data_IF_015413087107
#
_entry.id   IF_015413087107
#
_cell.length_a   1.000
_cell.length_b   1.000
_cell.length_c   1.000
_cell.angle_alpha   90.00
_cell.angle_beta   90.00
_cell.angle_gamma   90.00
#
_symmetry.space_group_name_H-M   'P 1'
#
loop_
_entity.id
_entity.type
_entity.pdbx_description
1 polymer ?
#
# COMPACT_ATOMS: atom_id res chain seq x y z
N UNK A 1 16.61 -10.23 47.00
CA UNK A 1 16.68 -11.25 45.43
C UNK A 1 16.22 -10.13 44.43
N UNK A 2 16.75 -9.36 43.31
CA UNK A 2 16.94 -8.82 42.42
C UNK A 2 15.61 -9.39 41.56
N UNK A 3 14.18 -9.13 40.99
CA UNK A 3 13.41 -9.46 40.48
C UNK A 3 13.98 -9.64 38.60
N UNK A 4 14.05 -10.83 38.31
CA UNK A 4 14.16 -10.71 37.33
C UNK A 4 13.30 -10.73 36.19
N UNK A 5 12.35 -9.45 35.99
CA UNK A 5 11.35 -9.43 35.13
C UNK A 5 11.65 -7.89 34.18
N UNK A 6 12.71 -7.58 33.56
CA UNK A 6 12.97 -6.40 33.03
C UNK A 6 13.06 -6.96 31.96
N UNK A 7 11.99 -8.13 31.53
CA UNK A 7 11.67 -8.07 29.51
C UNK A 7 11.15 -6.69 28.77
N UNK A 8 12.11 -6.51 28.28
CA UNK A 8 11.81 -4.98 27.62
C UNK A 8 10.62 -5.14 26.71
N UNK A 9 9.75 -4.89 26.71
CA UNK A 9 8.47 -4.72 25.61
C UNK A 9 8.77 -4.42 24.38
N UNK A 10 8.35 -5.10 23.49
CA UNK A 10 8.92 -5.06 22.19
C UNK A 10 7.91 -3.26 21.40
N UNK A 11 9.33 -2.42 20.97
CA UNK A 11 8.83 -1.17 20.59
C UNK A 11 7.39 -1.03 19.72
N UNK A 12 7.01 -0.78 19.78
CA UNK A 12 5.60 0.24 18.76
C UNK A 12 6.62 0.23 17.13
N UNK A 13 6.06 -0.25 16.35
CA UNK A 13 6.89 -0.27 14.55
C UNK A 13 7.02 1.63 14.33
N UNK A 14 8.08 2.35 14.06
CA UNK A 14 8.21 3.42 13.90
C UNK A 14 8.10 3.18 11.69
N UNK A 15 7.18 4.85 11.89
CA UNK A 15 6.63 4.80 10.15
C UNK A 15 8.09 4.08 9.08
N UNK A 16 9.52 4.63 9.78
CA UNK A 16 10.57 4.19 8.58
C UNK A 16 10.78 2.32 8.52
N UNK A 17 10.16 1.74 9.29
CA UNK A 17 9.96 -0.18 9.32
C UNK A 17 9.07 -0.50 8.52
N UNK A 18 8.30 0.25 7.95
CA UNK A 18 7.33 -0.45 7.19
C UNK A 18 6.44 0.30 6.00
N UNK A 19 6.39 1.87 6.40
CA UNK A 19 6.19 2.91 5.23
C UNK A 19 6.99 2.33 3.73
N UNK A 20 8.67 2.33 3.97
CA UNK A 20 8.80 1.82 2.69
C UNK A 20 8.67 0.82 2.07
N UNK A 21 8.07 -0.52 2.78
CA UNK A 21 7.55 -1.12 2.06
C UNK A 21 6.53 -1.31 1.32
N UNK A 22 5.28 -0.67 2.00
CA UNK A 22 4.27 -0.31 1.85
C UNK A 22 4.44 0.52 0.70
N UNK A 23 5.06 1.84 0.09
CA UNK A 23 4.83 2.15 -0.72
C UNK A 23 5.78 2.11 -2.25
N UNK A 24 6.68 1.05 -2.31
CA UNK A 24 7.55 -0.17 -2.68
C UNK A 24 5.98 -1.09 -3.58
N UNK A 25 5.47 -1.80 -2.99
CA UNK A 25 4.56 -2.78 -2.67
C UNK A 25 3.21 -1.88 -3.64
N UNK A 26 2.62 -0.82 -3.40
CA UNK A 26 2.19 0.54 -4.04
C UNK A 26 2.15 0.58 -5.81
N UNK A 27 3.71 1.11 -5.26
CA UNK A 27 3.86 1.43 -6.67
C UNK A 27 4.33 0.51 -7.90
N UNK A 28 5.13 -0.69 -6.98
CA UNK A 28 4.71 -1.91 -7.99
C UNK A 28 3.99 -2.08 -8.73
N UNK A 29 3.07 -2.44 -7.86
CA UNK A 29 1.47 -2.83 -8.47
C UNK A 29 0.96 -1.86 -9.48
N UNK A 30 1.42 -0.54 -9.00
CA UNK A 30 1.17 0.24 -10.11
C UNK A 30 1.53 0.52 -11.39
N UNK A 31 2.61 0.05 -11.54
CA UNK A 31 3.31 -0.69 -12.60
C UNK A 31 2.74 -1.83 -13.73
N UNK A 32 2.46 -2.16 -12.78
CA UNK A 32 1.55 -3.41 -13.52
C UNK A 32 0.50 -3.27 -14.07
N UNK A 33 -0.61 -1.90 -13.53
CA UNK A 33 -1.89 -1.82 -13.42
C UNK A 33 -2.20 -1.58 -14.89
N UNK A 34 -3.61 -2.11 -15.62
CA UNK A 34 -4.05 -2.41 -16.93
C UNK A 34 -3.46 -3.07 -17.80
N UNK A 35 -2.36 -4.08 -17.25
CA UNK A 35 -1.68 -5.03 -18.24
C UNK A 35 -2.74 -6.67 -18.13
N UNK A 36 -3.53 -6.41 -17.68
CA UNK A 36 -4.22 -7.62 -17.93
C UNK A 36 -5.03 -7.85 -19.23
N UNK A 37 -4.77 -9.00 -20.00
CA UNK A 37 -5.17 -9.09 -20.90
C UNK A 37 -6.56 -9.62 -21.25
N UNK A 38 -7.22 -10.62 -20.22
CA UNK A 38 -8.44 -10.99 -20.52
C UNK A 38 -9.54 -9.94 -19.80
N UNK A 39 -10.00 -9.88 -20.58
CA UNK A 39 -11.08 -8.63 -20.66
C UNK A 39 -12.00 -8.75 -19.76
N UNK A 40 -12.74 -9.97 -19.25
CA UNK A 40 -13.30 -10.47 -18.49
C UNK A 40 -13.03 -10.39 -16.58
N UNK A 41 -11.58 -10.12 -16.60
CA UNK A 41 -11.18 -9.90 -15.59
C UNK A 41 -10.24 -8.38 -15.26
N UNK A 42 -10.43 -7.33 -16.31
CA UNK A 42 -10.50 -5.86 -15.90
C UNK A 42 -11.59 -5.19 -14.85
N UNK A 43 -12.41 -5.52 -15.33
CA UNK A 43 -13.71 -5.30 -13.54
C UNK A 43 -13.06 -5.31 -12.14
N UNK A 44 -12.53 -6.70 -12.31
CA UNK A 44 -12.02 -7.42 -11.51
C UNK A 44 -10.79 -6.83 -10.75
N UNK A 45 -9.68 -6.56 -11.74
CA UNK A 45 -8.57 -5.34 -11.27
C UNK A 45 -9.01 -4.67 -10.66
N UNK A 46 -9.95 -3.20 -11.29
CA UNK A 46 -10.48 -2.48 -10.95
C UNK A 46 -11.39 -2.65 -9.11
N UNK A 47 -11.78 -3.78 -9.51
CA UNK A 47 -12.43 -3.43 -8.23
C UNK A 47 -11.53 -4.45 -6.74
N UNK A 48 -10.22 -4.45 -7.02
CA UNK A 48 -9.65 -5.31 -6.02
C UNK A 48 -8.59 -3.98 -6.06
N UNK A 49 -8.08 -2.87 -6.75
CA UNK A 49 -7.94 -1.69 -6.33
C UNK A 49 -8.51 -0.74 -5.55
N UNK A 50 -9.57 -1.03 -6.12
CA UNK A 50 -10.49 0.09 -4.57
C UNK A 50 -10.24 -0.46 -2.99
N UNK A 51 -10.54 -2.38 -3.64
CA UNK A 51 -10.86 -2.87 -2.03
C UNK A 51 -9.07 -2.53 -1.19
N UNK A 52 -8.12 -2.61 -1.95
CA UNK A 52 -6.87 -2.66 -1.56
C UNK A 52 -6.44 -1.90 -1.31
N UNK A 53 -6.98 -0.32 -1.57
CA UNK A 53 -6.65 1.11 -1.18
C UNK A 53 -7.57 1.64 0.04
N UNK A 54 -9.49 1.39 -0.20
CA UNK A 54 -9.95 1.63 0.55
C UNK A 54 -9.90 0.57 1.81
N UNK A 55 -9.05 -0.16 2.03
CA UNK A 55 -9.14 -0.82 3.22
C UNK A 55 -7.76 -0.33 4.22
N UNK A 56 -6.76 -0.10 3.06
CA UNK A 56 -5.18 0.44 3.56
C UNK A 56 -5.26 1.27 4.95
N UNK A 57 -5.74 2.11 4.65
CA UNK A 57 -5.85 3.23 6.14
C UNK A 57 -6.16 2.35 7.41
N UNK A 58 -7.18 1.26 7.45
CA UNK A 58 -7.34 0.44 8.78
C UNK A 58 -6.22 -0.58 9.17
N UNK A 59 -5.08 -0.99 7.84
CA UNK A 59 -3.94 -1.64 8.49
C UNK A 59 -2.82 -0.76 8.43
N UNK A 60 -2.40 0.65 8.72
CA UNK A 60 -1.08 1.24 8.71
C UNK A 60 -1.28 1.68 10.42
N UNK A 61 -0.03 1.30 10.75
CA UNK A 61 0.07 1.02 12.37
C UNK A 61 0.30 2.38 13.03
N UNK A 62 0.72 3.96 12.01
CA UNK A 62 0.98 5.35 12.38
C UNK A 62 -0.98 6.23 12.78
N UNK A 63 -1.08 6.59 13.22
CA UNK A 63 -2.23 7.41 13.43
C UNK A 63 -2.54 8.30 12.86
N UNK A 64 -1.69 9.16 12.68
CA UNK A 64 -1.60 10.23 11.88
C UNK A 64 -1.69 10.13 10.53
N UNK A 65 -0.88 8.73 9.83
CA UNK A 65 -0.52 8.20 8.87
C UNK A 65 -1.78 7.58 8.16
N UNK A 66 -2.44 7.22 8.93
CA UNK A 66 -4.02 6.36 8.76
C UNK A 66 -4.71 7.72 8.90
N UNK A 67 -5.17 8.77 9.16
CA UNK A 67 -5.92 9.90 9.40
C UNK A 67 -5.67 10.38 8.05
N UNK A 68 -4.50 10.86 7.62
CA UNK A 68 -4.11 11.50 6.21
C UNK A 68 -4.28 10.47 5.08
N UNK A 69 -4.19 8.75 5.21
CA UNK A 69 -4.93 8.46 4.32
C UNK A 69 -6.33 8.31 3.86
N UNK A 70 -6.66 7.83 4.82
CA UNK A 70 -8.21 8.53 4.79
C UNK A 70 -9.03 10.00 4.23
N UNK A 71 -8.73 10.65 4.32
CA UNK A 71 -8.38 12.38 4.49
C UNK A 71 -8.10 12.10 2.44
N UNK A 72 -7.14 11.78 2.07
CA UNK A 72 -6.76 11.34 0.83
C UNK A 72 -7.73 11.06 0.09
N UNK A 73 -7.95 9.82 0.04
CA UNK A 73 -8.98 8.82 -0.97
C UNK A 73 -10.11 9.34 -0.30
N UNK A 74 -10.47 10.26 0.38
CA UNK A 74 -12.15 10.71 0.75
C UNK A 74 -12.30 12.02 -0.86
N UNK A 75 -11.27 12.94 -0.58
CA UNK A 75 -10.82 13.62 -1.67
C UNK A 75 -10.51 13.10 -2.75
N UNK A 76 -9.57 12.05 -2.91
CA UNK A 76 -9.62 11.82 -4.40
C UNK A 76 -10.16 10.35 -4.50
N UNK A 77 -11.32 10.38 -4.33
CA UNK A 77 -11.93 8.56 -4.49
C UNK A 77 -10.87 8.37 -5.44
N UNK A 78 -10.76 6.86 -5.23
CA UNK A 78 -10.16 5.36 -6.01
C UNK A 78 -11.37 5.08 -7.13
N UNK A 79 -12.74 5.27 -6.73
CA UNK A 79 -13.84 4.63 -7.10
C UNK A 79 -13.99 5.01 -8.51
N UNK A 80 -12.98 6.03 -9.03
CA UNK A 80 -13.42 7.05 -10.24
C UNK A 80 -12.53 5.94 -11.15
N UNK A 81 -11.85 4.81 -10.49
CA UNK A 81 -10.89 3.75 -11.43
C UNK A 81 -12.02 3.14 -12.38
N UNK A 82 -13.48 2.90 -11.90
CA UNK A 82 -14.41 2.20 -12.57
C UNK A 82 -14.30 2.77 -14.10
N UNK A 83 -14.84 4.39 -14.32
CA UNK A 83 -14.86 4.71 -15.30
C UNK A 83 -13.85 4.86 -16.25
N UNK A 84 -12.57 4.36 -15.95
CA UNK A 84 -11.59 4.81 -16.86
C UNK A 84 -10.98 3.39 -17.78
N UNK A 85 -10.52 3.80 -18.84
CA UNK A 85 -10.76 3.22 -20.24
C UNK A 85 -9.70 2.21 -19.97
N UNK A 86 -9.28 0.92 -20.33
CA UNK A 86 -8.46 0.04 -20.19
C UNK A 86 -7.13 0.77 -20.82
N UNK A 87 -7.06 1.23 -21.53
CA UNK A 87 -5.69 2.17 -21.82
C UNK A 87 -5.58 2.96 -21.28
N UNK A 88 -5.76 3.65 -20.44
CA UNK A 88 -6.05 4.82 -19.62
C UNK A 88 -5.47 4.48 -18.07
N UNK A 89 -5.98 3.00 -18.11
CA UNK A 89 -5.51 2.46 -16.75
C UNK A 89 -4.42 2.49 -15.80
N UNK A 90 -3.58 2.20 -17.04
CA UNK A 90 -1.74 2.19 -16.36
C UNK A 90 -1.51 3.80 -15.99
N UNK A 91 -1.79 4.60 -16.99
CA UNK A 91 -1.53 6.33 -16.38
C UNK A 91 -2.31 6.51 -15.15
N UNK A 92 -3.49 6.35 -15.12
CA UNK A 92 -4.55 6.93 -14.36
C UNK A 92 -4.31 6.32 -12.50
N UNK A 93 -3.70 4.51 -12.62
CA UNK A 93 -3.40 4.16 -11.19
C UNK A 93 -1.50 4.81 -10.96
N UNK A 94 -1.27 4.60 -11.84
CA UNK A 94 0.58 5.36 -11.24
C UNK A 94 0.29 6.39 -10.85
N UNK A 95 -0.25 7.78 -11.58
CA UNK A 95 -0.40 8.97 -11.18
C UNK A 95 -0.98 9.02 -10.01
N UNK A 96 -2.01 8.05 -9.99
CA UNK A 96 -3.27 8.47 -8.54
C UNK A 96 -1.92 8.16 -7.13
N UNK A 97 -1.47 6.66 -7.42
CA UNK A 97 -0.78 6.52 -6.44
C UNK A 97 0.71 7.48 -5.71
N UNK A 98 1.39 7.96 -7.26
CA UNK A 98 2.44 9.14 -7.14
C UNK A 98 1.96 10.33 -6.23
N UNK A 99 0.69 10.77 -7.18
CA UNK A 99 0.16 12.18 -6.58
C UNK A 99 0.00 11.94 -5.06
N UNK A 100 -0.94 10.28 -4.35
CA UNK A 100 -0.93 10.21 -2.81
C UNK A 100 0.52 10.32 -2.27
N UNK A 101 1.73 9.58 -2.56
CA UNK A 101 2.83 9.54 -2.38
C UNK A 101 3.69 11.11 -2.37
N UNK A 102 3.34 11.74 -3.43
CA UNK A 102 3.60 13.40 -3.45
C UNK A 102 3.38 14.46 -2.20
N UNK A 103 2.32 14.19 -1.86
CA UNK A 103 1.26 14.70 -1.27
C UNK A 103 2.03 14.10 0.33
N UNK A 104 2.04 12.98 0.81
CA UNK A 104 2.83 12.79 1.83
C UNK A 104 4.18 13.52 1.89
N UNK A 105 5.12 13.17 0.88
CA UNK A 105 6.56 13.88 0.61
C UNK A 105 6.22 15.45 1.16
N UNK A 106 5.49 16.12 0.27
CA UNK A 106 5.32 17.62 0.57
C UNK A 106 4.93 18.19 2.04
N UNK A 107 4.05 17.10 2.58
CA UNK A 107 3.54 17.13 4.48
C UNK A 107 4.56 16.92 5.28
N UNK A 108 5.57 15.95 5.09
CA UNK A 108 6.73 15.42 5.60
C UNK A 108 8.18 16.10 5.23
N UNK A 109 7.67 17.05 4.40
CA UNK A 109 9.28 18.20 4.27
C UNK A 109 10.92 17.34 3.28
N UNK A 110 9.87 15.82 2.55
CA UNK A 110 10.78 14.81 2.01
C UNK A 110 10.76 15.51 0.42
N UNK A 111 11.94 15.53 -0.52
CA UNK A 111 11.84 16.47 -1.78
C UNK A 111 10.93 15.79 -2.84
N UNK A 112 10.75 15.87 -3.47
CA UNK A 112 9.28 15.60 -5.17
C UNK A 112 10.48 14.40 -5.47
N UNK A 113 9.87 13.09 -5.54
CA UNK A 113 10.36 12.29 -6.55
C UNK A 113 10.28 12.87 -8.35
N UNK A 114 10.84 12.45 -9.24
CA UNK A 114 10.87 12.43 -10.56
C UNK A 114 9.89 11.20 -11.15
N UNK A 115 8.52 11.45 -11.50
CA UNK A 115 7.78 10.92 -11.73
C UNK A 115 8.20 9.83 -13.16
N UNK A 116 9.15 10.14 -14.00
CA UNK A 116 9.70 9.42 -14.81
C UNK A 116 10.55 8.04 -14.79
N UNK A 117 10.90 8.45 -13.31
CA UNK A 117 11.61 7.22 -12.90
C UNK A 117 10.92 6.36 -12.17
N UNK A 118 9.09 6.27 -12.10
CA UNK A 118 8.76 5.45 -11.31
C UNK A 118 8.88 3.94 -12.14
N UNK A 119 9.15 3.60 -13.40
CA UNK A 119 8.88 2.53 -14.19
C UNK A 119 10.30 1.58 -13.89
N UNK A 120 11.78 2.78 -13.83
CA UNK A 120 12.82 2.25 -13.63
C UNK A 120 13.36 1.58 -12.25
N UNK A 121 12.34 2.70 -11.36
CA UNK A 121 12.44 2.46 -9.33
C UNK A 121 11.59 1.15 -9.18
N UNK A 122 10.36 0.82 -9.73
CA UNK A 122 9.15 0.56 -9.07
C UNK A 122 9.29 -1.05 -9.91
N UNK A 123 9.73 -0.81 -11.53
CA UNK A 123 8.68 -1.65 -12.48
C UNK A 123 9.36 -3.02 -12.56
N UNK A 124 10.49 -3.66 -11.88
CA UNK A 124 10.55 -4.65 -11.02
C UNK A 124 10.78 -5.66 -9.93
N UNK A 125 10.72 -4.42 -9.18
CA UNK A 125 10.17 -5.04 -7.78
C UNK A 125 9.59 -6.29 -7.44
N UNK A 126 10.02 -6.90 -7.15
CA UNK A 126 9.27 -8.41 -6.03
C UNK A 126 8.41 -8.03 -4.97
N UNK A 127 7.13 -7.89 -5.56
CA UNK A 127 6.44 -7.66 -4.31
C UNK A 127 5.96 -8.83 -3.37
N UNK A 128 6.07 -10.01 -3.89
CA UNK A 128 6.16 -10.87 -2.53
C UNK A 128 7.43 -10.85 -1.49
N UNK A 129 8.39 -10.50 -1.89
CA UNK A 129 9.83 -10.14 -1.23
C UNK A 129 9.39 -8.84 -0.35
N UNK A 130 8.91 -7.67 -0.88
CA UNK A 130 9.23 -6.66 -0.07
C UNK A 130 8.04 -6.85 0.75
N UNK A 131 6.79 -7.49 0.81
CA UNK A 131 5.47 -7.91 1.51
C UNK A 131 6.23 -9.00 2.91
N UNK A 132 7.05 -9.98 2.65
CA UNK A 132 7.72 -10.56 3.80
C UNK A 132 8.76 -9.85 4.69
N UNK A 133 8.77 -8.63 4.27
CA UNK A 133 10.03 -8.25 5.38
C UNK A 133 9.20 -6.40 6.01
N UNK A 134 8.14 -6.26 5.23
CA UNK A 134 7.05 -5.37 5.60
C UNK A 134 5.81 -6.45 7.06
N UNK A 135 5.91 -7.79 6.27
CA UNK A 135 4.75 -8.36 7.39
C UNK A 135 5.03 -8.57 9.36
N UNK A 136 6.23 -8.40 9.46
CA UNK A 136 6.57 -8.90 10.77
C UNK A 136 6.17 -7.29 11.77
N UNK A 137 6.62 -6.21 10.91
CA UNK A 137 6.09 -4.90 11.33
C UNK A 137 4.57 -4.53 12.13
N UNK A 138 3.82 -4.96 11.11
CA UNK A 138 2.39 -5.10 10.80
C UNK A 138 2.00 -6.15 12.11
N UNK A 139 2.60 -7.17 12.44
CA UNK A 139 2.41 -8.21 12.77
C UNK A 139 2.47 -8.07 14.23
N UNK A 140 3.48 -6.74 14.84
CA UNK A 140 3.77 -6.26 15.85
C UNK A 140 3.06 -5.34 16.47
N UNK A 141 3.02 -4.39 15.46
CA UNK A 141 1.47 -3.59 15.65
C UNK A 141 0.39 -3.86 16.11
N UNK A 142 -0.19 -5.47 15.08
CA UNK A 142 -1.51 -5.85 15.95
C UNK A 142 -1.08 -6.34 17.34
N UNK A 143 -0.07 -7.10 17.73
CA UNK A 143 0.00 -7.46 19.04
C UNK A 143 0.02 -6.72 20.13
N UNK A 144 0.81 -5.83 19.32
CA UNK A 144 0.73 -4.21 20.59
C UNK A 144 -0.67 -3.42 20.20
N UNK A 145 -2.22 -3.98 19.81
CA UNK A 145 -3.05 -3.59 19.88
C UNK A 145 -3.38 -2.22 19.14
N UNK A 146 -2.06 -1.98 18.65
CA UNK A 146 -2.76 -0.64 17.66
C UNK A 146 -3.17 -0.98 16.42
N UNK A 147 -3.54 -1.65 15.69
CA UNK A 147 -4.06 -1.87 14.65
C UNK A 147 -4.78 -3.42 14.65
N UNK A 148 -6.16 -3.83 14.12
CA UNK A 148 -6.66 -5.09 14.21
C UNK A 148 -6.45 -6.27 13.20
N UNK A 149 -6.35 -7.37 13.57
CA UNK A 149 -5.99 -8.24 12.63
C UNK A 149 -6.96 -8.44 11.25
N UNK A 150 -8.22 -8.04 11.31
CA UNK A 150 -8.64 -8.44 10.23
C UNK A 150 -8.65 -7.56 9.19
N UNK A 151 -8.86 -6.17 9.05
CA UNK A 151 -8.26 -5.40 8.18
C UNK A 151 -6.42 -5.86 7.66
N UNK A 152 -5.65 -6.13 8.28
CA UNK A 152 -4.63 -6.52 8.00
C UNK A 152 -4.70 -8.27 7.02
N UNK A 153 -5.32 -9.19 7.38
CA UNK A 153 -5.51 -10.08 6.45
C UNK A 153 -6.47 -9.42 5.07
N UNK A 154 -7.20 -8.82 5.23
CA UNK A 154 -8.21 -8.23 4.35
C UNK A 154 -7.11 -7.55 2.77
N UNK A 155 -6.59 -6.62 3.35
CA UNK A 155 -5.43 -5.78 2.21
C UNK A 155 -4.86 -7.06 2.04
N UNK A 156 -3.64 -8.02 2.83
CA UNK A 156 -3.04 -9.16 2.15
C UNK A 156 -3.76 -10.06 1.45
N UNK A 157 -5.36 -10.12 1.33
CA UNK A 157 -5.85 -11.28 0.45
C UNK A 157 -5.78 -10.23 -0.97
N UNK A 158 -6.81 -8.72 -0.77
CA UNK A 158 -6.59 -8.10 -2.10
C UNK A 158 -5.51 -7.65 -3.07
N UNK A 159 -4.16 -7.61 -1.92
CA UNK A 159 -2.76 -7.95 -2.62
C UNK A 159 -2.50 -8.91 -3.46
N UNK A 160 -2.77 -9.86 -2.63
CA UNK A 160 -3.00 -11.72 -3.23
C UNK A 160 -3.42 -11.73 -4.90
N UNK A 161 -5.14 -11.17 -4.53
CA UNK A 161 -5.58 -10.74 -5.64
C UNK A 161 -5.37 -10.16 -6.93
N UNK A 162 -5.02 -9.09 -6.75
CA UNK A 162 -3.98 -8.37 -7.54
C UNK A 162 -3.06 -8.80 -8.41
N UNK A 163 -1.53 -9.13 -6.84
CA UNK A 163 -0.67 -10.42 -7.59
C UNK A 163 -0.61 -11.00 -8.62
N UNK A 164 -2.42 -12.32 -8.48
CA UNK A 164 -2.02 -13.25 -9.25
C UNK A 164 -3.01 -12.79 -10.62
N UNK A 165 -3.58 -11.53 -10.55
CA UNK A 165 -4.31 -10.86 -12.01
C UNK A 165 -3.22 -11.06 -12.80
N UNK A 166 -2.01 -10.16 -12.45
CA UNK A 166 -0.85 -9.69 -13.15
C UNK A 166 0.55 -11.00 -13.30
N UNK A 167 0.28 -12.44 -12.47
CA UNK A 167 0.88 -13.54 -12.99
C UNK A 167 1.90 -12.98 -11.92
N UNK A 168 1.98 -12.66 -10.98
CA UNK A 168 3.52 -12.50 -9.99
C UNK A 168 3.17 -13.73 -8.54
#
# INVERSE_FOLDING_TARGET
MPCACKHNEPEYPVTDNWGPSLWKILHALAEKGGKVVIPSFRDDEKRQWILLIEIMPKMIPCENCREHALQWILRHPIKAIKDIGPNEMYEWITTWVYEFHEDVNRRTGKPSFDKALLSQVYGQVDINTVYKEMKPFIETAIRLSGITLFPWQKWTNYLRMLSSLYGL
#
